data_IF_674548491747
#
_entry.id   IF_674548491747
#
_cell.length_a   1.000
_cell.length_b   1.000
_cell.length_c   1.000
_cell.angle_alpha   90.00
_cell.angle_beta   90.00
_cell.angle_gamma   90.00
#
_symmetry.space_group_name_H-M   'P 1'
#
loop_
_entity.id
_entity.type
_entity.pdbx_description
1 polymer ?
#
# COMPACT_ATOMS: atom_id res chain seq x y z
N UNK A 1 20.73 65.00 65.16
CA UNK A 1 20.60 64.69 64.33
C UNK A 1 19.15 64.21 63.75
N UNK A 2 18.38 63.29 64.88
CA UNK A 2 16.63 63.50 64.65
C UNK A 2 16.24 63.61 64.46
N UNK A 3 15.71 64.94 64.29
CA UNK A 3 14.78 66.25 63.81
C UNK A 3 14.69 65.84 62.12
N UNK A 4 15.91 65.27 61.06
CA UNK A 4 15.57 65.67 60.06
C UNK A 4 15.02 64.47 59.46
N UNK A 5 15.01 63.20 60.56
CA UNK A 5 14.28 62.02 59.58
C UNK A 5 12.80 62.23 59.84
N UNK A 6 12.73 62.27 61.30
CA UNK A 6 11.26 62.82 61.52
C UNK A 6 10.19 63.38 60.51
N UNK A 7 10.90 64.86 60.37
CA UNK A 7 10.34 65.72 59.12
C UNK A 7 10.67 65.58 58.02
N UNK A 8 11.30 63.80 57.51
CA UNK A 8 10.94 63.22 56.33
C UNK A 8 10.31 62.51 56.03
N UNK A 9 9.90 61.86 57.39
CA UNK A 9 8.77 60.79 57.40
C UNK A 9 6.79 61.38 57.26
N UNK A 10 6.99 63.03 58.44
CA UNK A 10 5.91 63.53 58.22
C UNK A 10 5.82 64.07 56.66
N UNK A 11 6.64 64.67 56.04
CA UNK A 11 6.72 65.14 54.59
C UNK A 11 5.98 63.77 53.21
N UNK A 12 6.63 62.55 53.95
CA UNK A 12 6.44 61.43 53.08
C UNK A 12 4.90 61.16 53.64
N UNK A 13 4.26 61.64 54.60
CA UNK A 13 2.74 60.62 55.27
C UNK A 13 1.85 61.99 54.84
N UNK A 14 2.27 63.08 54.45
CA UNK A 14 1.45 64.42 53.63
C UNK A 14 1.66 63.96 52.32
N UNK A 15 2.35 63.11 51.21
CA UNK A 15 2.28 62.97 49.88
C UNK A 15 1.95 61.82 49.86
N UNK A 16 0.72 61.48 50.64
CA UNK A 16 -0.43 60.20 50.22
C UNK A 16 -1.44 60.78 49.10
N UNK A 17 -1.52 59.71 47.84
CA UNK A 17 -3.00 60.17 47.69
C UNK A 17 -4.06 59.68 48.76
N UNK A 18 -4.87 60.52 48.85
CA UNK A 18 -6.54 60.80 49.32
C UNK A 18 -6.87 59.41 48.84
N UNK A 19 -7.93 59.25 49.62
CA UNK A 19 -8.95 57.81 49.30
C UNK A 19 -9.25 58.12 48.25
N UNK A 20 -9.68 59.64 47.88
CA UNK A 20 -10.65 59.82 46.89
C UNK A 20 -9.57 59.79 45.44
N UNK A 21 -8.42 60.37 45.38
CA UNK A 21 -7.64 60.64 44.31
C UNK A 21 -7.33 58.65 43.77
N UNK A 22 -6.96 58.05 45.37
CA UNK A 22 -6.65 56.64 44.80
C UNK A 22 -8.02 55.74 44.07
N UNK A 23 -9.20 56.49 44.32
CA UNK A 23 -10.72 55.50 43.79
C UNK A 23 -10.54 56.26 42.63
N UNK A 24 -10.68 57.57 41.82
CA UNK A 24 -10.56 57.86 40.78
C UNK A 24 -9.57 57.73 39.85
N UNK A 25 -8.23 57.28 40.18
CA UNK A 25 -7.01 57.05 39.22
C UNK A 25 -7.19 55.63 39.38
N UNK A 26 -7.41 54.57 39.91
CA UNK A 26 -8.40 53.19 40.28
C UNK A 26 -9.54 52.76 39.63
N UNK A 27 -10.69 54.25 39.21
CA UNK A 27 -11.49 53.96 38.37
C UNK A 27 -11.13 54.72 36.42
N UNK A 28 -10.17 55.36 36.38
CA UNK A 28 -9.83 55.54 35.43
C UNK A 28 -8.49 54.26 34.50
N UNK A 29 -7.80 54.05 35.60
CA UNK A 29 -7.11 52.35 34.82
C UNK A 29 -7.63 51.34 34.66
N UNK A 30 -9.24 51.12 35.34
CA UNK A 30 -10.25 50.05 35.09
C UNK A 30 -10.95 50.58 33.88
N UNK A 31 -11.59 51.43 33.71
CA UNK A 31 -11.78 52.01 32.92
C UNK A 31 -11.56 52.16 31.19
N UNK A 32 -9.83 52.30 31.71
CA UNK A 32 -9.18 51.93 30.61
C UNK A 32 -9.17 50.94 29.83
N UNK A 33 -9.91 50.65 28.11
CA UNK A 33 -9.87 48.94 27.52
C UNK A 33 -8.72 49.13 27.09
N UNK A 34 -7.81 48.26 27.94
CA UNK A 34 -6.37 47.60 28.00
C UNK A 34 -6.42 46.35 27.19
N UNK A 35 -5.99 45.78 26.05
CA UNK A 35 -6.38 44.42 25.55
C UNK A 35 -5.47 43.52 26.62
N UNK A 36 -5.60 42.62 26.46
CA UNK A 36 -4.97 41.62 27.67
C UNK A 36 -4.14 41.04 26.84
N UNK A 37 -2.66 41.07 27.17
CA UNK A 37 -1.39 40.11 26.68
C UNK A 37 -2.25 38.79 25.95
N UNK A 38 -2.79 37.81 26.87
CA UNK A 38 -3.26 36.63 26.58
C UNK A 38 -4.77 36.97 26.28
N UNK A 39 -5.69 37.82 25.30
CA UNK A 39 -6.49 37.79 24.70
C UNK A 39 -5.74 36.86 23.32
N UNK A 40 -6.70 35.89 23.51
CA UNK A 40 -6.77 34.91 22.20
C UNK A 40 -7.41 36.24 20.89
N UNK A 41 -6.52 36.95 20.26
CA UNK A 41 -6.61 37.67 18.84
C UNK A 41 -6.70 36.43 18.04
N UNK A 42 -8.03 36.46 17.71
CA UNK A 42 -8.76 35.59 16.74
C UNK A 42 -9.89 34.72 17.09
N UNK A 43 -11.21 35.06 17.14
CA UNK A 43 -12.33 34.23 17.37
C UNK A 43 -11.90 33.31 16.41
N UNK A 44 -11.63 31.21 16.45
CA UNK A 44 -11.86 31.06 15.44
C UNK A 44 -13.09 30.58 14.93
N UNK A 45 -14.19 31.20 15.49
CA UNK A 45 -15.88 31.17 15.03
C UNK A 45 -16.09 32.41 14.47
N UNK A 46 -15.44 33.24 14.63
CA UNK A 46 -15.29 34.53 13.48
C UNK A 46 -14.89 34.80 12.18
N UNK A 47 -14.32 33.39 11.54
CA UNK A 47 -14.11 33.59 10.28
C UNK A 47 -15.67 34.09 9.48
N UNK A 48 -15.00 35.32 8.33
CA UNK A 48 -16.29 35.22 7.78
C UNK A 48 -17.25 34.79 7.39
N UNK A 49 -18.82 34.53 7.66
CA UNK A 49 -19.41 33.52 7.11
C UNK A 49 -19.03 32.89 6.14
N UNK A 50 -19.02 33.75 5.44
CA UNK A 50 -18.34 32.73 3.53
C UNK A 50 -17.22 31.59 3.54
N UNK A 51 -16.28 32.80 4.07
CA UNK A 51 -15.40 31.37 4.39
C UNK A 51 -15.35 29.86 5.44
N UNK A 52 -16.54 30.26 6.27
CA UNK A 52 -16.57 29.14 6.63
C UNK A 52 -17.89 28.43 6.23
N UNK A 53 -18.88 28.85 5.30
CA UNK A 53 -19.83 28.24 4.84
C UNK A 53 -18.84 27.37 3.08
N UNK A 54 -17.76 28.79 2.59
CA UNK A 54 -17.07 27.44 1.60
C UNK A 54 -16.02 26.50 1.92
N UNK A 55 -15.53 26.62 3.48
CA UNK A 55 -15.19 25.03 3.98
C UNK A 55 -16.04 24.35 4.59
N UNK A 56 -17.14 24.61 5.03
CA UNK A 56 -18.07 23.27 5.40
C UNK A 56 -18.52 23.02 3.68
N UNK A 57 -18.89 24.12 2.84
CA UNK A 57 -19.45 22.92 2.08
C UNK A 57 -18.16 22.00 0.44
N UNK A 58 -16.83 22.52 0.91
CA UNK A 58 -15.76 21.42 0.49
C UNK A 58 -15.95 20.68 1.60
N UNK A 59 -15.45 20.50 2.45
CA UNK A 59 -15.96 19.07 3.49
C UNK A 59 -16.88 18.50 3.07
N UNK A 60 -18.35 19.08 3.35
CA UNK A 60 -19.24 17.79 2.79
C UNK A 60 -19.30 17.68 1.52
N UNK A 61 -18.46 18.24 0.77
CA UNK A 61 -18.33 17.37 -1.09
C UNK A 61 -17.03 16.59 -0.63
N UNK A 62 -16.24 16.91 -0.13
CA UNK A 62 -14.96 15.58 0.21
C UNK A 62 -15.68 14.50 1.14
N UNK A 63 -17.11 14.45 1.82
CA UNK A 63 -17.17 13.50 3.12
C UNK A 63 -18.04 12.82 2.27
N UNK A 64 -18.67 13.54 1.28
CA UNK A 64 -19.62 12.55 -0.03
C UNK A 64 -19.15 11.77 -0.74
N UNK A 65 -18.15 12.66 -1.52
CA UNK A 65 -17.19 11.79 -2.18
C UNK A 65 -16.45 10.80 -1.55
N UNK A 66 -15.63 11.29 -0.94
CA UNK A 66 -15.15 10.37 0.26
C UNK A 66 -15.80 8.71 0.07
N UNK A 67 -17.01 8.91 0.57
CA UNK A 67 -18.36 7.09 0.97
C UNK A 67 -18.60 6.98 -0.82
N UNK A 68 -18.81 8.01 -1.54
CA UNK A 68 -18.68 7.09 -2.90
C UNK A 68 -17.39 6.53 -3.53
N UNK A 69 -16.24 7.23 -3.36
CA UNK A 69 -15.20 6.81 -4.01
C UNK A 69 -14.77 5.33 -3.10
N UNK A 70 -14.72 5.65 -1.73
CA UNK A 70 -14.44 3.72 -1.42
C UNK A 70 -15.35 2.83 -1.61
N UNK A 71 -16.67 3.12 -2.13
CA UNK A 71 -17.85 2.33 -2.54
C UNK A 71 -17.34 2.00 -3.97
N UNK A 72 -16.86 2.73 -4.62
CA UNK A 72 -16.48 2.79 -6.21
C UNK A 72 -15.41 1.71 -6.36
N UNK A 73 -14.25 1.20 -5.38
CA UNK A 73 -12.98 1.00 -5.19
C UNK A 73 -13.72 -0.66 -5.59
N UNK A 74 -14.69 -1.06 -4.96
CA UNK A 74 -14.90 -2.81 -4.80
C UNK A 74 -15.95 -2.61 -6.13
N UNK A 75 -16.19 -1.88 -6.95
CA UNK A 75 -17.48 -2.21 -8.10
C UNK A 75 -16.40 -2.72 -8.79
N UNK A 76 -17.07 -3.39 -9.55
CA UNK A 76 -16.40 -4.21 -11.02
C UNK A 76 -17.46 -4.10 -12.53
N UNK A 77 -17.05 -3.66 -13.74
CA UNK A 77 -17.48 -3.46 -15.20
C UNK A 77 -19.04 -3.79 -14.96
N UNK A 78 -19.64 -2.83 -14.85
CA UNK A 78 -21.73 -3.23 -15.14
C UNK A 78 -22.06 -2.41 -13.58
N UNK A 79 -21.52 -2.24 -13.10
CA UNK A 79 -21.51 -2.00 -11.26
C UNK A 79 -21.72 -0.29 -11.57
N UNK A 80 -22.82 0.08 -11.07
CA UNK A 80 -23.16 1.67 -11.34
C UNK A 80 -22.05 3.09 -10.51
N UNK A 81 -21.34 2.15 -9.82
CA UNK A 81 -20.25 2.95 -9.49
C UNK A 81 -18.86 3.06 -10.22
N UNK A 82 -18.54 1.78 -11.52
CA UNK A 82 -17.00 1.67 -11.43
C UNK A 82 -16.94 3.00 -13.00
N UNK A 83 -17.39 3.48 -13.60
CA UNK A 83 -17.18 4.55 -14.05
C UNK A 83 -16.71 5.52 -12.83
N UNK A 84 -16.79 6.11 -11.43
CA UNK A 84 -16.17 6.70 -10.80
C UNK A 84 -14.95 6.30 -10.38
N UNK A 85 -14.66 5.06 -10.39
CA UNK A 85 -13.50 4.41 -10.41
C UNK A 85 -12.20 4.31 -11.08
N UNK A 86 -12.54 4.51 -11.82
CA UNK A 86 -12.11 4.51 -13.66
C UNK A 86 -11.86 5.86 -14.46
N UNK A 87 -12.77 6.68 -13.86
CA UNK A 87 -12.56 8.16 -14.96
C UNK A 87 -12.53 9.36 -13.36
N UNK A 88 -12.47 8.95 -12.20
CA UNK A 88 -11.96 9.86 -11.22
C UNK A 88 -10.68 9.28 -9.78
N UNK A 89 -11.10 8.30 -9.77
CA UNK A 89 -10.44 7.55 -8.47
C UNK A 89 -9.20 7.37 -8.91
N UNK A 90 -9.27 6.33 -10.23
CA UNK A 90 -7.78 6.07 -10.76
C UNK A 90 -6.82 7.31 -11.22
N UNK A 91 -7.45 8.37 -12.33
CA UNK A 91 -7.21 9.31 -12.56
C UNK A 91 -6.47 10.37 -11.76
N UNK A 92 -6.49 10.62 -10.54
CA UNK A 92 -6.75 11.06 -9.21
C UNK A 92 -5.43 10.34 -8.83
N UNK A 93 -5.03 9.38 -8.66
CA UNK A 93 -4.02 8.45 -8.13
C UNK A 93 -2.74 8.48 -9.06
N UNK A 94 -3.12 8.47 -10.06
CA UNK A 94 -1.99 8.58 -11.85
C UNK A 94 -1.01 10.28 -11.39
N UNK A 95 -2.57 10.96 -11.04
CA UNK A 95 -1.54 12.33 -11.42
C UNK A 95 -0.80 12.89 -9.97
N UNK A 96 -1.07 11.93 -8.71
CA UNK A 96 -0.44 11.70 -7.87
C UNK A 96 0.95 11.08 -7.47
N UNK A 97 1.01 9.74 -8.69
CA UNK A 97 2.37 9.32 -8.91
C UNK A 97 3.13 10.32 -9.36
N UNK A 98 4.02 10.87 -8.33
CA UNK A 98 5.25 11.35 -8.86
C UNK A 98 6.38 10.87 -10.01
N UNK A 99 6.82 9.96 -9.03
CA UNK A 99 8.44 9.35 -8.91
C UNK A 99 8.05 8.17 -10.09
N UNK A 100 9.08 7.42 -10.50
CA UNK A 100 8.90 6.53 -11.43
C UNK A 100 8.34 5.29 -10.67
N UNK A 101 8.78 4.76 -9.40
CA UNK A 101 8.52 4.15 -8.85
C UNK A 101 7.00 4.29 -8.37
N UNK A 102 6.44 5.16 -7.79
CA UNK A 102 5.66 5.11 -7.45
C UNK A 102 4.31 4.53 -8.53
N UNK A 103 4.80 5.66 -9.65
CA UNK A 103 3.80 5.20 -11.09
C UNK A 103 4.04 3.54 -11.15
N UNK A 104 5.11 2.90 -11.46
CA UNK A 104 5.42 1.48 -11.64
C UNK A 104 4.58 1.04 -10.58
N UNK A 105 4.45 1.25 -9.02
CA UNK A 105 3.63 0.54 -8.21
C UNK A 105 2.09 0.42 -8.34
N UNK A 106 2.38 1.85 -8.54
CA UNK A 106 0.53 2.02 -9.04
C UNK A 106 -0.23 1.25 -9.85
N UNK A 107 0.66 1.64 -11.40
CA UNK A 107 0.50 0.49 -12.48
C UNK A 107 0.30 -0.96 -12.06
N UNK A 108 0.91 -1.82 -11.22
CA UNK A 108 1.15 -2.92 -11.18
C UNK A 108 0.11 -3.14 -10.48
N UNK A 109 -0.44 -1.97 -9.31
CA UNK A 109 -1.73 -2.26 -8.50
C UNK A 109 -3.00 -2.20 -9.63
N UNK A 110 -3.02 -1.34 -10.56
CA UNK A 110 -3.94 -1.09 -11.82
C UNK A 110 -4.68 -2.69 -12.24
N UNK A 111 -3.07 -2.85 -12.72
CA UNK A 111 -3.29 -3.92 -13.72
C UNK A 111 -3.85 -5.65 -12.75
N UNK A 112 -3.02 -5.68 -11.64
CA UNK A 112 -3.77 -6.70 -10.55
C UNK A 112 -5.18 -6.38 -9.83
N UNK A 113 -5.56 -5.05 -10.08
CA UNK A 113 -7.07 -4.85 -9.78
C UNK A 113 -8.07 -5.47 -10.91
N UNK A 114 -7.56 -5.56 -12.71
CA UNK A 114 -8.12 -5.59 -13.27
C UNK A 114 -8.87 -7.36 -13.69
N UNK A 115 -7.70 -8.16 -12.85
CA UNK A 115 -7.65 -9.12 -12.62
C UNK A 115 -8.13 -10.04 -11.59
N UNK A 116 -8.28 -8.99 -10.55
CA UNK A 116 -9.54 -9.24 -9.40
C UNK A 116 -10.74 -9.05 -9.79
N UNK A 117 -11.02 -8.28 -10.68
CA UNK A 117 -12.60 -7.46 -11.19
C UNK A 117 -13.11 -8.96 -12.12
N UNK A 118 -12.08 -9.55 -12.95
CA UNK A 118 -12.24 -10.40 -13.79
C UNK A 118 -12.74 -11.98 -13.23
N UNK A 119 -12.25 -12.11 -12.24
CA UNK A 119 -12.23 -13.19 -11.15
C UNK A 119 -13.18 -13.06 -10.30
N UNK A 120 -13.60 -11.62 -9.91
CA UNK A 120 -15.24 -11.73 -9.49
C UNK A 120 -16.45 -11.09 -10.11
N UNK A 121 -16.53 -11.19 -11.45
CA UNK A 121 -17.20 -11.34 -12.65
C UNK A 121 -17.14 -12.96 -12.98
N UNK A 122 -16.06 -13.31 -12.77
CA UNK A 122 -16.36 -15.23 -13.56
C UNK A 122 -16.81 -15.59 -12.42
N UNK A 123 -16.30 -15.55 -10.78
CA UNK A 123 -17.40 -16.21 -10.06
C UNK A 123 -18.80 -15.52 -9.86
N UNK A 124 -19.33 -14.71 -10.10
CA UNK A 124 -20.82 -13.93 -10.41
C UNK A 124 -21.46 -14.89 -11.50
N UNK A 125 -20.47 -15.64 -12.09
CA UNK A 125 -20.74 -15.83 -13.99
C UNK A 125 -21.64 -14.77 -14.98
N UNK A 126 -20.92 -13.61 -14.61
CA UNK A 126 -21.32 -12.19 -14.78
C UNK A 126 -20.10 -11.79 -16.41
N UNK A 127 -19.39 -12.79 -16.08
CA UNK A 127 -17.81 -12.18 -17.02
C UNK A 127 -18.55 -12.46 -18.37
N UNK A 128 -18.81 -11.47 -18.77
CA UNK A 128 -19.45 -11.31 -20.58
C UNK A 128 -18.05 -10.84 -21.49
N UNK A 129 -18.13 -11.36 -22.85
CA UNK A 129 -17.00 -11.29 -23.76
C UNK A 129 -16.82 -9.36 -23.60
N UNK A 130 -17.68 -8.29 -24.05
CA UNK A 130 -17.64 -7.31 -23.57
C UNK A 130 -16.63 -7.00 -22.46
N UNK A 131 -17.12 -7.24 -20.97
CA UNK A 131 -16.81 -6.93 -19.43
C UNK A 131 -15.22 -7.53 -19.78
N UNK A 132 -15.11 -9.04 -20.41
CA UNK A 132 -13.38 -9.35 -20.08
C UNK A 132 -12.67 -8.51 -21.21
N UNK A 133 -12.92 -8.25 -22.36
CA UNK A 133 -12.43 -7.27 -23.18
C UNK A 133 -11.60 -5.83 -22.96
N UNK A 134 -12.79 -5.16 -21.61
CA UNK A 134 -12.79 -4.22 -21.26
C UNK A 134 -11.29 -4.27 -20.51
N UNK A 135 -11.92 -5.59 -19.23
CA UNK A 135 -10.89 -5.87 -18.34
C UNK A 135 -9.43 -6.02 -18.69
N UNK A 136 -9.18 -6.77 -19.81
CA UNK A 136 -7.94 -7.03 -20.62
C UNK A 136 -7.46 -5.79 -20.97
N UNK A 137 -8.39 -4.71 -21.60
CA UNK A 137 -7.55 -3.73 -22.42
C UNK A 137 -6.91 -3.13 -21.30
N UNK A 138 -7.97 -2.81 -20.35
CA UNK A 138 -7.23 -1.79 -19.10
C UNK A 138 -6.13 -2.39 -18.35
N UNK A 139 -6.07 -3.72 -18.33
CA UNK A 139 -5.13 -4.65 -17.57
C UNK A 139 -3.94 -4.09 -18.45
N UNK A 140 -4.08 -4.69 -19.86
CA UNK A 140 -2.65 -4.55 -20.90
C UNK A 140 -1.90 -2.74 -20.96
N UNK A 141 -2.61 -1.76 -20.33
CA UNK A 141 -2.70 0.05 -20.34
C UNK A 141 -1.76 0.12 -19.33
N UNK A 142 -1.88 -0.69 -18.36
CA UNK A 142 -1.46 -0.73 -17.02
C UNK A 142 -0.23 -1.77 -16.98
N UNK A 143 -0.45 -2.88 -17.73
CA UNK A 143 0.89 -3.87 -17.88
C UNK A 143 2.01 -3.20 -18.65
N UNK A 144 1.81 -2.07 -19.87
CA UNK A 144 2.15 -1.38 -20.48
C UNK A 144 2.82 0.11 -20.12
N UNK A 145 2.37 0.83 -19.42
CA UNK A 145 2.56 1.83 -18.26
C UNK A 145 3.31 1.44 -17.51
N UNK A 146 3.40 0.47 -16.58
CA UNK A 146 4.37 -0.47 -15.88
C UNK A 146 5.97 -0.77 -16.16
N UNK A 147 5.77 -1.17 -17.25
CA UNK A 147 7.11 -1.37 -18.17
C UNK A 147 7.66 -0.29 -18.47
N UNK A 148 7.10 0.77 -19.19
CA UNK A 148 7.91 1.88 -19.09
C UNK A 148 7.94 2.87 -17.85
N UNK A 149 7.37 2.77 -16.87
CA UNK A 149 7.76 3.32 -15.35
C UNK A 149 9.10 2.77 -15.07
N UNK A 150 8.99 1.80 -15.18
CA UNK A 150 10.07 0.12 -14.50
C UNK A 150 11.57 0.18 -15.82
N UNK A 151 11.00 0.53 -17.25
CA UNK A 151 12.34 1.17 -17.90
C UNK A 151 12.94 2.09 -17.25
N UNK A 152 12.36 3.44 -17.11
CA UNK A 152 12.97 4.29 -16.56
C UNK A 152 14.11 5.15 -15.81
N UNK A 153 13.72 3.77 -14.69
CA UNK A 153 14.34 3.25 -13.64
C UNK A 153 15.87 2.93 -13.85
N UNK A 154 16.75 2.76 -13.16
CA UNK A 154 18.12 2.70 -12.72
C UNK A 154 18.05 1.41 -12.41
N UNK A 155 18.52 0.39 -13.36
CA UNK A 155 18.75 -1.25 -13.50
C UNK A 155 20.21 -1.19 -11.72
N UNK A 156 20.01 -0.67 -11.34
CA UNK A 156 20.80 -0.93 -9.91
C UNK A 156 20.27 -0.55 -8.73
N UNK A 157 19.14 0.16 -9.09
CA UNK A 157 18.13 0.65 -7.99
C UNK A 157 17.32 -0.33 -7.53
N UNK A 158 17.42 -0.54 -6.29
CA UNK A 158 16.84 -2.19 -5.42
C UNK A 158 14.93 -1.30 -5.66
N UNK A 159 14.72 -0.54 -5.12
CA UNK A 159 13.34 -0.12 -5.47
C UNK A 159 12.59 -0.96 -7.02
N UNK A 160 13.34 -0.89 -7.96
CA UNK A 160 13.36 -1.35 -9.45
C UNK A 160 12.78 -3.04 -9.24
N UNK A 161 13.88 -4.13 -8.55
CA UNK A 161 13.62 -5.37 -8.24
C UNK A 161 12.84 -5.43 -7.54
N UNK A 162 12.58 -4.62 -5.72
CA UNK A 162 11.66 -5.38 -5.27
C UNK A 162 9.97 -4.81 -6.09
N UNK A 163 9.67 -4.08 -6.78
CA UNK A 163 8.27 -3.51 -7.25
C UNK A 163 8.09 -5.00 -8.87
N UNK A 164 8.83 -4.96 -9.03
CA UNK A 164 9.31 -5.68 -10.36
C UNK A 164 8.98 -7.62 -9.43
N UNK A 165 9.42 -7.82 -8.70
CA UNK A 165 8.97 -8.74 -7.90
C UNK A 165 7.86 -9.04 -7.10
N UNK A 166 7.41 -8.08 -6.48
CA UNK A 166 6.28 -7.60 -5.89
C UNK A 166 4.92 -8.15 -6.92
N UNK A 167 5.16 -7.66 -8.31
CA UNK A 167 4.32 -7.40 -9.51
C UNK A 167 4.41 -8.77 -10.07
N UNK A 168 5.81 -9.66 -9.90
CA UNK A 168 5.58 -11.20 -10.50
C UNK A 168 4.74 -12.06 -9.81
N UNK A 169 4.91 -11.52 -8.31
CA UNK A 169 4.27 -12.39 -6.77
C UNK A 169 2.76 -12.56 -6.88
N UNK A 170 2.50 -11.31 -7.16
CA UNK A 170 0.71 -10.96 -7.47
C UNK A 170 0.30 -12.00 -8.63
N UNK A 171 0.81 -11.76 -9.63
CA UNK A 171 0.28 -12.23 -10.56
C UNK A 171 0.10 -13.77 -10.69
N UNK A 172 0.97 -14.57 -10.18
CA UNK A 172 1.58 -15.68 -9.94
C UNK A 172 0.28 -16.10 -9.20
N UNK A 173 -0.47 -15.36 -7.94
CA UNK A 173 -1.12 -15.90 -6.87
C UNK A 173 -2.38 -15.66 -7.87
N UNK A 174 -2.61 -14.54 -8.56
CA UNK A 174 -3.98 -14.79 -9.29
C UNK A 174 -4.14 -15.86 -10.47
N UNK A 175 -2.85 -15.73 -11.18
CA UNK A 175 -2.94 -16.91 -12.13
C UNK A 175 -3.69 -18.60 -11.24
N UNK A 176 -2.97 -18.53 -10.01
CA UNK A 176 -3.09 -19.95 -9.72
C UNK A 176 -5.01 -19.84 -9.21
N UNK A 177 -5.26 -18.92 -8.53
CA UNK A 177 -6.86 -18.05 -8.42
C UNK A 177 -7.78 -18.89 -10.09
N UNK A 178 -7.47 -18.46 -11.26
CA UNK A 178 -8.23 -18.36 -11.76
C UNK A 178 -7.99 -19.92 -12.78
N UNK A 179 -6.61 -20.35 -12.22
CA UNK A 179 -6.83 -21.89 -12.23
C UNK A 179 -7.45 -22.61 -11.37
N UNK A 180 -7.84 -22.00 -10.41
CA UNK A 180 -8.36 -23.06 -9.36
C UNK A 180 -10.25 -23.03 -9.91
N UNK A 181 -10.65 -21.76 -10.28
CA UNK A 181 -12.24 -20.98 -10.58
C UNK A 181 -12.82 -21.66 -12.48
N UNK A 182 -11.20 -22.13 -12.87
CA UNK A 182 -11.40 -22.59 -14.31
C UNK A 182 -11.28 -24.42 -14.04
N UNK A 183 -10.98 -24.98 -12.87
CA UNK A 183 -10.91 -26.15 -12.76
C UNK A 183 -12.92 -26.73 -12.17
N UNK A 184 -13.20 -25.60 -11.56
CA UNK A 184 -14.76 -25.37 -10.93
C UNK A 184 -15.52 -25.08 -12.03
N UNK A 185 -15.21 -24.26 -12.81
CA UNK A 185 -16.03 -23.99 -13.99
C UNK A 185 -15.28 -24.54 -15.42
N UNK A 186 -16.12 -26.22 -15.72
CA UNK A 186 -15.38 -26.76 -16.82
C UNK A 186 -16.11 -26.30 -18.05
N UNK A 187 -16.66 -25.07 -18.11
CA UNK A 187 -17.56 -24.42 -19.43
C UNK A 187 -16.97 -22.94 -19.49
N UNK A 188 -15.62 -22.21 -19.53
CA UNK A 188 -15.51 -21.01 -20.34
C UNK A 188 -14.29 -20.68 -20.68
N UNK A 189 -13.95 -20.38 -22.15
CA UNK A 189 -12.59 -20.94 -22.52
C UNK A 189 -11.72 -19.04 -22.44
N UNK A 190 -12.55 -18.35 -21.70
CA UNK A 190 -11.84 -16.53 -21.67
C UNK A 190 -10.97 -16.74 -20.34
N UNK A 191 -11.02 -17.34 -19.48
CA UNK A 191 -9.93 -17.16 -18.29
C UNK A 191 -8.50 -17.89 -18.71
N UNK A 192 -8.51 -18.75 -19.81
CA UNK A 192 -7.52 -19.29 -20.59
C UNK A 192 -6.80 -18.64 -21.07
N UNK A 193 -7.17 -17.45 -22.16
CA UNK A 193 -6.70 -16.91 -22.70
C UNK A 193 -5.88 -15.68 -22.24
N UNK A 194 -6.22 -14.68 -20.92
CA UNK A 194 -6.52 -13.88 -19.96
C UNK A 194 -4.71 -14.93 -18.81
N UNK A 195 -5.00 -15.91 -18.76
CA UNK A 195 -4.07 -16.59 -17.69
C UNK A 195 -3.14 -16.84 -18.81
N UNK A 196 -2.66 -16.79 -20.11
CA UNK A 196 -1.73 -16.94 -20.71
C UNK A 196 -0.72 -15.48 -21.32
N UNK A 197 -1.57 -14.46 -21.21
CA UNK A 197 -1.33 -13.11 -21.43
C UNK A 197 -0.44 -12.86 -20.33
N UNK A 198 -1.14 -13.26 -19.53
CA UNK A 198 -0.03 -13.09 -18.02
C UNK A 198 1.20 -13.80 -17.72
N UNK A 199 0.94 -15.10 -18.53
CA UNK A 199 2.28 -15.87 -18.88
C UNK A 199 3.10 -14.77 -19.72
N UNK A 200 2.34 -13.88 -20.48
CA UNK A 200 3.51 -13.17 -21.54
C UNK A 200 4.29 -12.14 -20.57
N UNK A 201 3.14 -11.21 -19.99
CA UNK A 201 3.71 -10.53 -19.09
C UNK A 201 4.84 -10.46 -18.13
N UNK A 202 4.30 -11.84 -17.60
CA UNK A 202 5.17 -12.61 -16.52
C UNK A 202 6.77 -13.32 -16.99
N UNK A 203 6.79 -13.27 -18.44
CA UNK A 203 8.31 -13.84 -19.12
C UNK A 203 8.94 -12.29 -19.46
N UNK A 204 8.54 -11.52 -19.60
CA UNK A 204 9.08 -9.82 -19.97
C UNK A 204 9.47 -9.12 -18.91
N UNK A 205 9.05 -9.67 -17.42
CA UNK A 205 9.29 -9.07 -16.66
C UNK A 205 10.62 -9.78 -16.08
N UNK A 206 12.05 -8.67 -16.46
CA UNK A 206 13.20 -9.34 -15.90
C UNK A 206 13.05 -9.58 -14.04
N UNK A 207 13.63 -10.99 -13.60
CA UNK A 207 13.89 -11.19 -12.86
C UNK A 207 14.87 -11.58 -12.79
N UNK A 208 15.81 -10.49 -11.58
CA UNK A 208 17.18 -10.78 -11.29
C UNK A 208 17.26 -11.56 -10.08
N UNK A 209 17.49 -13.20 -10.80
CA UNK A 209 17.44 -14.48 -10.13
C UNK A 209 18.02 -15.38 -11.08
N UNK A 210 17.83 -15.03 -12.33
CA UNK A 210 18.92 -16.28 -13.29
C UNK A 210 19.48 -15.75 -13.60
N UNK A 211 21.01 -16.06 -12.83
CA UNK A 211 22.39 -15.83 -13.07
C UNK A 211 22.51 -16.87 -13.87
N UNK A 212 23.40 -15.99 -14.87
CA UNK A 212 25.07 -16.50 -15.64
C UNK A 212 25.22 -17.67 -15.47
N UNK A 213 24.96 -18.59 -16.00
CA UNK A 213 25.49 -19.68 -16.28
C UNK A 213 25.53 -20.17 -17.86
N UNK A 214 27.04 -20.09 -18.20
CA UNK A 214 27.41 -20.26 -19.91
C UNK A 214 27.17 -18.87 -20.56
N UNK A 215 28.27 -18.22 -21.97
CA UNK A 215 29.04 -19.32 -22.29
C UNK A 215 30.44 -18.22 -23.04
N UNK A 216 31.23 -18.50 -22.34
CA UNK A 216 32.67 -17.79 -23.32
C UNK A 216 33.04 -18.49 -24.36
N UNK A 217 32.76 -17.96 -25.16
CA UNK A 217 33.42 -18.79 -26.75
C UNK A 217 34.69 -18.17 -27.18
N UNK A 218 35.57 -18.13 -26.50
CA UNK A 218 37.10 -17.23 -27.24
C UNK A 218 38.13 -18.44 -26.58
N UNK A 219 38.19 -19.34 -27.41
CA UNK A 219 39.08 -20.40 -27.58
C UNK A 219 39.10 -21.55 -28.14
N UNK A 220 39.07 -21.90 -29.44
CA UNK A 220 39.06 -23.04 -29.95
C UNK A 220 39.69 -22.86 -31.77
N UNK A 221 40.75 -22.45 -31.53
CA UNK A 221 41.37 -23.10 -32.47
C UNK A 221 43.07 -23.87 -32.16
N UNK A 222 43.17 -24.69 -32.77
CA UNK A 222 44.35 -25.79 -32.19
C UNK A 222 44.39 -27.03 -31.51
N UNK A 223 43.28 -28.11 -32.46
CA UNK A 223 43.79 -29.49 -32.53
C UNK A 223 45.24 -29.50 -32.83
N UNK A 224 46.17 -30.33 -32.14
CA UNK A 224 46.35 -31.81 -32.67
C UNK A 224 46.45 -32.86 -31.88
N UNK A 225 46.20 -33.94 -32.00
CA UNK A 225 46.30 -35.38 -32.21
C UNK A 225 46.44 -36.28 -30.70
N UNK A 226 45.88 -37.24 -30.40
CA UNK A 226 45.47 -38.33 -29.66
C UNK A 226 46.61 -39.02 -29.24
N UNK A 227 46.76 -39.56 -27.91
CA UNK A 227 48.07 -39.92 -27.75
C UNK A 227 47.32 -41.90 -26.39
N UNK A 228 47.58 -42.72 -27.14
CA UNK A 228 47.26 -43.83 -26.85
C UNK A 228 48.54 -44.37 -25.17
N UNK A 229 47.44 -45.18 -24.43
CA UNK A 229 48.13 -45.63 -23.04
C UNK A 229 47.28 -46.17 -22.43
N UNK A 230 46.53 -47.03 -22.43
CA UNK A 230 47.13 -49.00 -21.90
C UNK A 230 47.70 -48.52 -19.99
N UNK A 231 46.82 -49.91 -19.64
CA UNK A 231 46.97 -50.40 -18.69
C UNK A 231 46.48 -49.59 -17.19
N UNK A 232 46.00 -50.26 -16.23
CA UNK A 232 45.85 -51.70 -15.43
C UNK A 232 45.57 -51.62 -14.00
N UNK A 233 43.96 -52.48 -13.95
CA UNK A 233 43.93 -53.47 -13.52
C UNK A 233 43.89 -53.04 -11.59
N UNK A 234 42.93 -53.28 -10.77
CA UNK A 234 42.65 -53.48 -9.34
C UNK A 234 41.49 -53.47 -8.64
N UNK A 235 40.43 -54.50 -8.55
CA UNK A 235 39.97 -55.05 -7.88
C UNK A 235 40.03 -55.15 -6.34
N UNK A 236 38.64 -54.84 -5.85
CA UNK A 236 37.95 -55.54 -5.13
C UNK A 236 38.47 -55.41 -3.61
N UNK A 237 37.86 -55.29 -2.11
CA UNK A 237 36.48 -56.09 -1.67
C UNK A 237 35.92 -54.62 -1.27
N UNK A 238 34.63 -55.25 -1.20
CA UNK A 238 33.11 -56.09 -0.57
C UNK A 238 33.47 -56.43 0.76
N UNK A 239 33.15 -55.58 1.50
CA UNK A 239 32.34 -56.00 3.02
C UNK A 239 30.55 -56.38 3.26
N UNK A 240 30.49 -57.16 3.62
CA UNK A 240 28.96 -57.67 3.76
C UNK A 240 28.41 -57.44 4.95
N UNK A 241 26.67 -57.68 4.77
CA UNK A 241 26.44 -57.60 5.92
C UNK A 241 25.87 -56.70 7.25
N UNK A 242 24.57 -56.43 7.64
CA UNK A 242 23.31 -57.39 7.39
C UNK A 242 22.48 -56.95 8.81
N UNK A 243 20.86 -56.71 8.95
CA UNK A 243 19.93 -56.30 9.65
C UNK A 243 19.85 -55.05 9.89
N UNK A 244 18.19 -54.79 10.55
CA UNK A 244 17.27 -55.82 10.53
C UNK A 244 16.03 -54.44 10.69
N UNK A 245 14.82 -54.83 9.58
CA UNK A 245 13.42 -54.54 9.92
C UNK A 245 12.88 -55.43 11.34
N UNK A 246 11.79 -55.76 11.35
CA UNK A 246 10.40 -54.88 11.17
C UNK A 246 9.97 -54.27 12.50
N UNK A 247 8.29 -53.05 12.11
CA UNK A 247 7.19 -53.29 12.98
C UNK A 247 7.17 -53.34 14.45
N UNK A 248 6.33 -52.14 14.36
CA UNK A 248 5.48 -51.73 15.54
C UNK A 248 4.29 -50.95 15.02
N UNK A 249 3.33 -51.47 15.21
CA UNK A 249 1.81 -50.13 14.84
C UNK A 249 1.39 -50.21 16.17
N UNK A 250 0.76 -48.92 16.84
CA UNK A 250 -0.43 -48.78 17.29
C UNK A 250 -0.92 -47.31 18.00
N UNK A 251 -2.06 -46.69 17.05
CA UNK A 251 -2.72 -46.31 17.84
C UNK A 251 -2.92 -45.49 19.20
N UNK A 252 -3.23 -44.11 19.19
CA UNK A 252 -4.20 -43.60 19.95
C UNK A 252 -4.53 -42.18 19.55
N UNK A 253 -5.55 -41.89 19.14
CA UNK A 253 -6.23 -40.73 18.83
C UNK A 253 -7.33 -40.32 20.22
N UNK A 254 -7.74 -39.07 20.56
CA UNK A 254 -7.58 -38.28 21.54
C UNK A 254 -8.80 -38.40 22.38
N UNK A 255 -9.01 -37.41 23.08
CA UNK A 255 -10.41 -36.47 23.09
C UNK A 255 -10.10 -35.24 23.56
N UNK A 256 -10.95 -34.34 22.82
CA UNK A 256 -11.91 -33.23 23.27
C UNK A 256 -11.66 -32.16 24.75
N UNK A 257 -10.94 -30.96 24.53
CA UNK A 257 -11.44 -30.27 25.08
C UNK A 257 -12.27 -28.78 24.73
N UNK A 258 -13.52 -29.26 24.24
CA UNK A 258 -14.40 -27.93 24.45
C UNK A 258 -14.39 -26.47 25.08
N UNK A 259 -14.33 -25.70 24.43
CA UNK A 259 -14.14 -24.02 24.55
C UNK A 259 -15.24 -23.35 24.14
N UNK A 260 -16.50 -23.77 24.18
CA UNK A 260 -17.35 -22.41 23.84
C UNK A 260 -17.43 -21.45 24.26
N UNK A 261 -17.21 -20.65 23.72
CA UNK A 261 -17.65 -18.99 23.87
C UNK A 261 -19.04 -18.61 23.65
N UNK A 262 -20.22 -19.22 23.94
CA UNK A 262 -21.56 -18.27 24.18
C UNK A 262 -21.63 -16.59 24.54
N UNK A 263 -21.81 -16.32 23.66
CA UNK A 263 -22.21 -14.48 23.89
C UNK A 263 -23.92 -14.95 23.56
N UNK A 264 -24.16 -14.80 24.62
CA UNK A 264 -25.57 -14.06 25.09
C UNK A 264 -25.90 -13.14 24.44
N UNK A 265 -27.58 -12.74 24.02
CA UNK A 265 -28.46 -11.97 23.31
C UNK A 265 -29.21 -11.39 23.86
N UNK A 266 -29.66 -10.50 25.18
CA UNK A 266 -30.48 -10.00 24.95
C UNK A 266 -30.46 -8.52 25.66
N UNK A 267 -30.50 -7.29 24.81
CA UNK A 267 -31.41 -6.24 25.52
C UNK A 267 -31.69 -5.27 23.76
#
# INVERSE_FOLDING_TARGET
MQNNFEKGIEDIRKTGLSKIEKSMMLENVFAANIPSPYAPARNIFGMPKTFASVLASVLALVTVSGSVAYAAEGSVPGDLLYPVKTHVTEPIRDALAFTPAEKASWDAQKASRRLAEAETLANRGALSPTNEQDLRRHFDESAAAFDHAIGSMATTDPARAQISDSFANILGDQENRFAAIGRRASTSMPVRALGEDVARVFKEVPRQGEKQDMENPEASSSMPAPNHGDGSIGRFPEHDATSARPDEQAREEPPENEAGWQFDRND
#
